data_IF_781354805930
#
_entry.id   IF_781354805930
#
_cell.length_a   1.000
_cell.length_b   1.000
_cell.length_c   1.000
_cell.angle_alpha   90.00
_cell.angle_beta   90.00
_cell.angle_gamma   90.00
#
_symmetry.space_group_name_H-M   'P 1'
#
loop_
_entity.id
_entity.type
_entity.pdbx_description
1 polymer ?
#
# COMPACT_ATOMS: atom_id res chain seq x y z
N UNK A 1 20.17 -42.73 -73.18
CA UNK A 1 21.33 -41.53 -72.38
C UNK A 1 20.62 -40.59 -73.21
N UNK A 2 20.07 -39.74 -72.03
CA UNK A 2 19.76 -37.79 -72.68
C UNK A 2 20.95 -37.17 -72.41
N UNK A 3 22.01 -36.30 -73.50
CA UNK A 3 22.88 -35.27 -72.75
C UNK A 3 22.16 -34.47 -72.62
N UNK A 4 22.93 -33.93 -71.57
CA UNK A 4 22.78 -32.22 -70.72
C UNK A 4 23.48 -31.22 -70.98
N UNK A 5 23.13 -30.39 -71.74
CA UNK A 5 24.23 -29.33 -71.91
C UNK A 5 23.78 -28.43 -71.14
N UNK A 6 24.96 -27.68 -70.63
CA UNK A 6 25.27 -26.42 -69.26
C UNK A 6 25.11 -25.39 -69.70
N UNK A 7 24.19 -24.78 -70.23
CA UNK A 7 24.11 -23.05 -70.98
C UNK A 7 24.60 -22.11 -69.62
N UNK A 8 25.81 -21.86 -70.10
CA UNK A 8 26.94 -20.68 -69.26
C UNK A 8 26.91 -19.32 -69.03
N UNK A 9 25.66 -19.05 -69.68
CA UNK A 9 25.43 -18.13 -70.27
C UNK A 9 24.35 -16.91 -69.14
N UNK A 10 23.99 -16.94 -68.38
CA UNK A 10 23.08 -16.53 -67.54
C UNK A 10 23.52 -15.86 -66.08
N UNK A 11 24.73 -14.39 -66.79
CA UNK A 11 25.57 -13.59 -65.19
C UNK A 11 24.32 -12.49 -64.88
N UNK A 12 23.42 -12.72 -63.78
CA UNK A 12 22.74 -11.88 -63.23
C UNK A 12 23.02 -10.46 -63.11
N UNK A 13 22.64 -9.58 -63.53
CA UNK A 13 23.19 -8.23 -63.10
C UNK A 13 22.56 -7.73 -61.62
N UNK A 14 23.26 -6.94 -60.92
CA UNK A 14 23.49 -6.80 -59.55
C UNK A 14 21.85 -5.61 -60.16
N UNK A 15 21.23 -5.49 -58.59
CA UNK A 15 20.36 -4.77 -58.96
C UNK A 15 20.77 -3.31 -58.14
N UNK A 16 20.20 -2.22 -58.45
CA UNK A 16 20.60 -1.10 -58.14
C UNK A 16 20.28 -0.40 -56.85
N UNK A 17 20.85 0.28 -56.07
CA UNK A 17 20.83 0.18 -54.26
C UNK A 17 20.02 2.05 -54.81
N UNK A 18 19.12 2.08 -53.89
CA UNK A 18 18.48 3.74 -54.09
C UNK A 18 18.83 3.93 -52.72
N UNK A 19 19.48 5.69 -52.67
CA UNK A 19 20.01 6.28 -51.43
C UNK A 19 19.08 6.47 -50.05
N UNK A 20 19.38 6.36 -48.47
CA UNK A 20 18.53 6.18 -47.36
C UNK A 20 18.35 7.97 -47.36
N UNK A 21 17.26 8.32 -47.04
CA UNK A 21 16.51 8.96 -46.51
C UNK A 21 17.27 9.49 -45.43
N UNK A 22 17.54 10.88 -45.02
CA UNK A 22 18.29 11.18 -43.84
C UNK A 22 17.14 11.54 -42.77
N UNK A 23 17.26 11.24 -41.78
CA UNK A 23 15.72 10.77 -40.53
C UNK A 23 16.31 12.81 -40.12
N UNK A 24 14.99 13.11 -39.96
CA UNK A 24 14.69 13.86 -39.21
C UNK A 24 13.89 13.85 -38.18
N UNK A 25 13.86 14.46 -36.75
CA UNK A 25 13.33 14.32 -35.96
C UNK A 25 11.69 14.28 -36.20
N UNK A 26 10.51 13.56 -35.62
CA UNK A 26 9.46 13.78 -35.50
C UNK A 26 8.50 14.33 -35.32
N UNK A 27 9.01 15.03 -33.92
CA UNK A 27 8.67 15.81 -33.37
C UNK A 27 9.36 17.12 -32.95
N UNK A 28 8.57 18.33 -32.65
CA UNK A 28 9.85 19.46 -32.13
C UNK A 28 8.97 20.09 -30.78
N UNK A 29 9.96 20.40 -29.82
CA UNK A 29 9.00 20.71 -28.58
C UNK A 29 8.36 22.30 -29.27
N UNK A 30 7.11 22.46 -28.47
CA UNK A 30 6.54 22.96 -28.85
C UNK A 30 5.75 23.68 -27.56
N UNK A 31 6.03 24.60 -27.05
CA UNK A 31 5.42 25.57 -25.90
C UNK A 31 4.39 25.07 -25.45
N UNK A 32 3.09 25.67 -26.27
CA UNK A 32 1.70 25.34 -26.21
C UNK A 32 1.06 24.66 -26.02
N UNK A 33 1.92 22.54 -26.16
CA UNK A 33 1.04 21.62 -25.61
C UNK A 33 1.32 21.68 -24.06
N UNK A 34 2.40 21.66 -23.68
CA UNK A 34 2.80 22.18 -22.76
C UNK A 34 1.59 22.49 -21.64
N UNK A 35 1.75 23.45 -22.17
CA UNK A 35 0.38 23.88 -21.20
C UNK A 35 -1.06 23.63 -21.51
N UNK A 36 -1.15 23.41 -22.45
CA UNK A 36 -2.92 22.35 -22.40
C UNK A 36 -2.77 20.97 -21.96
N UNK A 37 -1.86 20.57 -22.02
CA UNK A 37 -1.34 19.29 -20.86
C UNK A 37 -1.60 19.52 -19.67
N UNK A 38 -0.91 20.63 -19.01
CA UNK A 38 -0.80 21.16 -17.60
C UNK A 38 -2.57 21.67 -17.34
N UNK A 39 -2.88 22.15 -18.03
CA UNK A 39 -4.59 22.55 -17.97
C UNK A 39 -5.17 21.97 -18.11
N UNK A 40 -5.22 20.30 -18.74
CA UNK A 40 -6.23 19.29 -18.17
C UNK A 40 -5.79 18.53 -17.11
N UNK A 41 -4.92 18.55 -16.49
CA UNK A 41 -4.49 17.88 -15.47
C UNK A 41 -4.59 18.47 -14.23
N UNK A 42 -5.05 20.11 -14.29
CA UNK A 42 -5.80 20.95 -13.33
C UNK A 42 -7.02 20.52 -13.38
N UNK A 43 -7.52 20.17 -14.43
CA UNK A 43 -8.89 20.26 -14.90
C UNK A 43 -9.67 18.81 -14.40
N UNK A 44 -9.09 18.11 -14.43
CA UNK A 44 -9.53 16.58 -14.53
C UNK A 44 -8.89 16.49 -12.61
N UNK A 45 -10.01 16.36 -11.74
CA UNK A 45 -10.29 16.31 -10.49
C UNK A 45 -10.11 14.84 -10.60
N UNK A 46 -9.00 13.99 -9.98
CA UNK A 46 -8.77 12.30 -10.49
C UNK A 46 -10.17 11.96 -9.15
N UNK A 47 -10.82 11.32 -9.50
CA UNK A 47 -11.83 10.69 -8.59
C UNK A 47 -11.69 10.56 -7.20
N UNK A 48 -11.74 10.94 -6.09
CA UNK A 48 -11.34 10.47 -5.31
C UNK A 48 -11.55 9.13 -5.36
N UNK A 49 -10.42 8.10 -5.02
CA UNK A 49 -10.34 6.92 -4.69
C UNK A 49 -11.42 6.75 -3.62
N UNK A 50 -12.76 6.02 -3.96
CA UNK A 50 -13.42 5.53 -3.60
C UNK A 50 -13.22 4.60 -1.59
N UNK A 51 -12.93 5.43 -1.01
CA UNK A 51 -12.26 4.55 0.46
C UNK A 51 -12.73 3.28 0.17
N UNK A 52 -12.80 2.05 0.42
CA UNK A 52 -13.13 0.82 0.18
C UNK A 52 -13.94 0.58 1.82
N UNK A 53 -15.11 -0.39 1.99
CA UNK A 53 -15.22 -0.68 3.17
C UNK A 53 -13.99 -1.05 4.33
N UNK A 54 -13.97 -0.62 5.31
CA UNK A 54 -12.79 -1.19 6.22
C UNK A 54 -12.83 -2.49 6.06
N UNK A 55 -11.98 -3.34 6.06
CA UNK A 55 -11.79 -5.15 6.31
C UNK A 55 -12.40 -5.44 7.31
N UNK A 56 -13.33 -5.48 7.67
CA UNK A 56 -13.80 -6.26 8.33
C UNK A 56 -12.95 -7.58 9.13
N UNK A 57 -12.69 -7.71 10.48
CA UNK A 57 -12.05 -8.84 10.84
C UNK A 57 -10.42 -8.58 10.90
N UNK A 58 -10.09 -7.36 10.94
CA UNK A 58 -8.77 -6.87 11.42
C UNK A 58 -8.45 -7.10 12.80
N UNK A 59 -9.19 -7.06 13.32
CA UNK A 59 -9.20 -6.20 14.84
C UNK A 59 -10.38 -7.20 15.83
N UNK A 60 -9.35 -8.14 16.60
CA UNK A 60 -10.06 -9.55 17.29
C UNK A 60 -10.70 -8.84 18.70
N UNK A 61 -12.20 -8.38 18.97
CA UNK A 61 -12.56 -7.58 20.10
C UNK A 61 -13.18 -8.86 20.99
N UNK A 62 -13.11 -8.69 22.32
CA UNK A 62 -13.47 -9.58 23.43
C UNK A 62 -14.42 -8.47 24.63
N UNK A 63 -15.57 -9.12 24.64
CA UNK A 63 -16.85 -8.41 25.52
C UNK A 63 -15.83 -8.86 27.26
N UNK A 64 -15.98 -7.63 28.17
CA UNK A 64 -15.49 -7.94 29.40
C UNK A 64 -16.91 -6.93 30.02
N UNK A 65 -17.65 -7.65 30.90
CA UNK A 65 -18.24 -7.44 31.39
C UNK A 65 -17.91 -6.87 32.81
N UNK A 66 -18.88 -5.07 33.05
CA UNK A 66 -18.11 -4.47 34.35
C UNK A 66 -19.23 -3.90 34.71
N UNK A 67 -18.95 -3.46 35.89
CA UNK A 67 -20.22 -2.70 36.96
C UNK A 67 -20.08 -1.09 36.11
N UNK A 68 -21.35 -1.14 36.42
CA UNK A 68 -21.63 0.17 36.12
C UNK A 68 -21.16 1.37 36.54
N UNK A 69 -20.67 1.34 37.66
CA UNK A 69 -19.79 2.65 38.68
C UNK A 69 -18.17 2.67 37.94
N UNK A 70 -17.82 1.28 37.37
CA UNK A 70 -16.31 1.15 36.60
C UNK A 70 -16.42 1.67 35.12
N UNK A 71 -17.60 1.72 34.53
CA UNK A 71 -17.51 2.31 33.25
C UNK A 71 -18.07 3.29 33.16
N UNK A 72 -18.40 4.18 33.96
CA UNK A 72 -18.62 6.01 34.52
C UNK A 72 -17.24 6.36 34.63
N UNK A 73 -16.54 5.56 35.02
CA UNK A 73 -15.35 6.05 35.51
C UNK A 73 -14.14 5.91 34.30
N UNK A 74 -14.31 4.70 33.46
CA UNK A 74 -13.70 4.77 32.19
C UNK A 74 -13.89 5.81 31.51
N UNK A 75 -15.15 6.21 31.42
CA UNK A 75 -15.97 7.40 30.38
C UNK A 75 -15.18 8.69 30.77
N UNK A 76 -15.51 8.97 32.30
CA UNK A 76 -14.86 10.62 32.75
C UNK A 76 -13.48 10.80 32.39
N UNK A 77 -12.26 9.34 32.55
CA UNK A 77 -11.01 9.61 31.91
C UNK A 77 -11.15 9.76 30.73
N UNK A 78 -11.77 8.97 29.75
CA UNK A 78 -11.67 9.18 27.49
C UNK A 78 -12.21 11.11 27.76
N UNK A 79 -13.13 11.22 28.46
CA UNK A 79 -13.39 13.14 28.65
C UNK A 79 -12.34 13.60 29.04
N UNK A 80 -12.26 13.24 30.24
CA UNK A 80 -10.90 14.40 30.75
C UNK A 80 -9.39 14.13 30.00
N UNK A 81 -8.89 13.08 29.36
CA UNK A 81 -7.93 12.87 28.42
C UNK A 81 -8.02 13.26 27.50
N UNK A 82 -8.96 13.24 26.61
CA UNK A 82 -9.40 13.53 25.13
C UNK A 82 -8.81 12.53 24.23
N UNK A 83 -9.12 11.42 24.99
CA UNK A 83 -8.76 9.71 24.51
C UNK A 83 -10.03 9.53 23.48
N UNK A 84 -9.84 8.70 21.80
CA UNK A 84 -10.56 9.24 21.00
C UNK A 84 -11.61 7.69 21.41
N UNK A 85 -11.13 6.64 22.27
CA UNK A 85 -11.74 5.28 22.72
C UNK A 85 -11.34 4.86 23.80
N UNK A 86 -12.60 4.40 24.08
CA UNK A 86 -12.18 3.45 25.60
C UNK A 86 -11.12 2.44 25.68
N UNK A 87 -10.90 2.00 24.58
CA UNK A 87 -9.87 0.79 24.42
C UNK A 87 -8.52 1.62 24.60
N UNK A 88 -8.26 2.70 24.15
CA UNK A 88 -6.66 3.20 24.20
C UNK A 88 -7.36 4.02 25.97
N UNK A 89 -8.11 4.47 26.42
CA UNK A 89 -8.30 4.77 27.67
C UNK A 89 -7.79 3.80 28.71
N UNK A 90 -8.58 2.17 28.52
CA UNK A 90 -7.86 1.04 29.54
C UNK A 90 -6.44 0.57 29.26
N UNK A 91 -6.18 0.66 27.81
CA UNK A 91 -4.14 0.61 27.43
C UNK A 91 -3.80 1.24 28.41
N UNK A 92 -4.04 2.51 28.22
CA UNK A 92 -3.12 4.05 28.79
C UNK A 92 -3.33 3.85 30.28
N UNK A 93 -4.27 3.22 31.32
CA UNK A 93 -4.54 3.14 32.44
C UNK A 93 -3.89 1.52 32.63
N UNK A 94 -3.88 0.29 31.97
CA UNK A 94 -2.94 -0.92 32.20
C UNK A 94 -1.22 -0.15 32.21
N UNK A 95 -1.30 0.16 31.05
CA UNK A 95 0.47 0.61 30.94
C UNK A 95 1.33 0.93 32.27
N UNK A 96 0.30 2.31 32.88
CA UNK A 96 0.74 3.27 33.94
C UNK A 96 0.68 2.07 35.38
N UNK A 97 -0.08 0.98 35.57
CA UNK A 97 -0.43 0.12 36.72
C UNK A 97 1.15 -0.75 35.85
N UNK A 98 1.60 -1.79 34.80
CA UNK A 98 2.84 -1.89 34.59
C UNK A 98 3.98 -1.02 34.82
N UNK A 99 4.07 0.00 34.87
CA UNK A 99 5.07 0.90 34.86
C UNK A 99 5.07 0.94 36.49
N UNK A 100 4.22 0.85 36.97
CA UNK A 100 4.17 1.03 38.70
C UNK A 100 4.63 -0.50 39.17
N UNK A 101 4.90 -1.36 38.63
CA UNK A 101 4.99 -2.95 39.56
C UNK A 101 6.36 -2.61 39.71
N UNK A 102 7.20 -3.71 40.62
CA UNK A 102 8.27 -3.96 40.93
C UNK A 102 8.64 -4.87 39.97
N UNK A 103 9.77 -5.91 39.98
CA UNK A 103 10.51 -5.93 39.20
C UNK A 103 10.20 -7.93 39.27
N UNK A 104 10.04 -8.55 40.48
CA UNK A 104 9.47 -9.37 40.75
C UNK A 104 8.00 -9.15 39.84
N UNK A 105 7.00 -8.69 40.09
CA UNK A 105 5.45 -8.64 39.95
C UNK A 105 5.63 -8.45 38.52
N UNK A 106 6.79 -7.82 37.59
CA UNK A 106 6.82 -7.72 36.53
C UNK A 106 6.55 -9.35 36.01
N UNK A 107 7.80 -9.76 36.21
CA UNK A 107 7.60 -10.82 36.07
C UNK A 107 6.91 -12.16 36.09
N UNK A 108 6.48 -12.07 37.21
CA UNK A 108 5.17 -12.80 37.59
C UNK A 108 4.06 -12.61 36.29
N UNK A 109 3.53 -10.86 35.98
CA UNK A 109 3.18 -10.78 34.75
C UNK A 109 3.03 -11.16 33.72
N UNK A 110 4.56 -11.35 33.00
CA UNK A 110 4.81 -11.47 31.89
C UNK A 110 4.63 -13.17 31.73
N UNK A 111 5.12 -14.43 32.64
CA UNK A 111 4.91 -15.40 32.77
C UNK A 111 3.16 -15.70 32.40
N UNK A 112 2.20 -15.22 33.41
CA UNK A 112 1.16 -15.14 33.07
C UNK A 112 0.33 -14.90 31.61
N UNK A 113 1.05 -13.52 31.07
CA UNK A 113 1.12 -13.12 29.92
C UNK A 113 1.07 -14.57 28.81
N UNK A 114 2.29 -14.72 28.99
CA UNK A 114 2.86 -16.13 27.93
C UNK A 114 1.98 -16.94 27.84
N UNK A 115 1.66 -17.76 29.25
CA UNK A 115 0.68 -18.45 29.30
C UNK A 115 -0.85 -18.39 28.46
N UNK A 116 -1.61 -17.37 29.12
CA UNK A 116 -2.84 -17.07 28.64
C UNK A 116 -2.45 -16.76 26.93
N UNK A 117 -1.37 -16.50 25.84
CA UNK A 117 -1.36 -16.50 24.34
C UNK A 117 -0.72 -17.62 23.77
N UNK A 118 -0.76 -18.65 24.97
CA UNK A 118 -0.54 -20.19 24.45
C UNK A 118 -1.63 -20.77 24.43
N UNK A 119 -2.43 -20.27 25.28
CA UNK A 119 -3.74 -21.09 25.75
C UNK A 119 -5.15 -20.39 24.15
N UNK A 120 -4.67 -19.07 23.78
CA UNK A 120 -5.46 -18.67 22.78
C UNK A 120 -4.92 -18.97 21.82
N UNK A 121 -3.50 -19.39 21.61
CA UNK A 121 -3.61 -19.83 20.43
C UNK A 121 -3.56 -21.47 19.77
#
# INVERSE_FOLDING_TARGET
MAKFEFQKSAKKKPRPISETKISKPKETYNPASVTSEVEHDLKEEKPKKRRGRPKTGRKNYTTVRLMQSTVTKINALENALGIKTQDETVDQALDRVINSLTSDEKRAYELWLEMFEKKEK
#
